data_IF_126456505693
#
_entry.id   IF_126456505693
#
_cell.length_a   1.000
_cell.length_b   1.000
_cell.length_c   1.000
_cell.angle_alpha   90.00
_cell.angle_beta   90.00
_cell.angle_gamma   90.00
#
_symmetry.space_group_name_H-M   'P 1'
#
loop_
_entity.id
_entity.type
_entity.pdbx_description
1 polymer ?
#
# COMPACT_ATOMS: atom_id res chain seq x y z
N UNK A 1 13.57 11.82 10.83
CA UNK A 1 13.12 10.79 10.49
C UNK A 1 12.65 10.99 9.42
N UNK A 2 12.62 10.19 7.88
CA UNK A 2 11.40 10.22 6.93
C UNK A 2 10.00 10.04 7.46
N UNK A 3 9.19 10.83 6.70
CA UNK A 3 7.31 11.04 7.14
C UNK A 3 6.83 11.40 6.15
N UNK A 4 6.04 10.86 6.07
CA UNK A 4 4.80 11.14 5.01
C UNK A 4 3.51 11.36 6.09
N UNK A 5 2.23 10.92 5.42
CA UNK A 5 0.71 10.61 5.47
C UNK A 5 0.11 10.02 4.85
N UNK A 6 -0.78 9.37 5.84
CA UNK A 6 -2.25 8.47 4.50
C UNK A 6 -2.71 9.84 3.95
N UNK A 7 -3.22 9.55 2.88
CA UNK A 7 -4.09 10.31 2.20
C UNK A 7 -5.64 9.84 1.93
N UNK A 8 -5.69 8.03 2.12
CA UNK A 8 -6.65 7.89 1.85
C UNK A 8 -6.40 6.42 2.10
N UNK A 9 -7.78 5.93 2.67
CA UNK A 9 -7.97 4.13 3.07
C UNK A 9 -8.87 3.63 2.42
N UNK A 10 -8.44 2.92 1.60
CA UNK A 10 -9.02 1.91 0.40
C UNK A 10 -9.67 0.76 0.36
N UNK A 11 -10.63 0.03 0.42
CA UNK A 11 -10.87 -1.20 0.52
C UNK A 11 -11.39 -2.19 -0.63
N UNK A 12 -11.62 -2.92 -0.83
CA UNK A 12 -12.63 -3.85 -1.61
C UNK A 12 -13.31 -4.95 -1.36
N UNK A 13 -14.60 -5.07 -1.19
CA UNK A 13 -14.76 -6.54 -0.95
C UNK A 13 -14.15 -8.01 -1.13
N UNK A 14 -13.99 -8.01 -2.68
CA UNK A 14 -13.88 -9.09 -3.49
C UNK A 14 -12.24 -8.86 -3.95
N UNK A 15 -11.68 -9.85 -4.16
CA UNK A 15 -10.33 -9.44 -5.06
C UNK A 15 -10.40 -9.20 -6.54
N UNK A 16 -9.72 -8.33 -6.92
CA UNK A 16 -9.59 -8.14 -8.72
C UNK A 16 -10.40 -6.69 -8.67
N UNK A 17 -11.05 -6.42 -7.52
CA UNK A 17 -11.92 -5.30 -8.19
C UNK A 17 -11.33 -3.94 -7.54
N UNK A 18 -11.73 -2.72 -7.99
CA UNK A 18 -11.23 -1.26 -7.64
C UNK A 18 -11.13 -1.37 -6.07
N UNK A 19 -10.22 -0.75 -5.24
CA UNK A 19 -10.98 -0.42 -4.21
C UNK A 19 -11.31 0.96 -4.19
N UNK A 20 -12.06 1.37 -3.31
CA UNK A 20 -12.79 2.79 -2.80
C UNK A 20 -11.95 3.37 -2.07
N UNK A 21 -12.28 4.53 -1.50
CA UNK A 21 -11.50 5.35 -0.49
C UNK A 21 -12.66 5.16 0.77
N UNK A 22 -12.64 4.90 1.76
CA UNK A 22 -13.60 4.55 2.78
C UNK A 22 -13.31 5.73 4.00
N UNK A 23 -11.94 6.22 3.55
CA UNK A 23 -11.57 7.47 5.22
C UNK A 23 -11.02 6.83 5.77
N UNK A 24 -11.32 5.55 6.24
CA UNK A 24 -10.83 4.84 7.64
C UNK A 24 -10.92 3.35 8.20
N UNK A 25 -10.13 2.89 8.50
CA UNK A 25 -10.12 1.54 8.74
C UNK A 25 -9.47 0.89 9.43
N UNK A 26 -9.48 -0.55 10.05
CA UNK A 26 -8.56 -0.73 10.81
C UNK A 26 -7.62 -1.93 10.70
N UNK A 27 -6.44 -1.87 10.82
CA UNK A 27 -5.56 -2.99 10.19
C UNK A 27 -5.05 -3.99 11.31
N UNK A 28 -5.19 -5.42 10.90
CA UNK A 28 -5.67 -6.16 11.78
C UNK A 28 -4.10 -7.25 11.67
N UNK A 29 -3.66 -7.47 13.12
CA UNK A 29 -2.14 -7.80 12.70
C UNK A 29 -2.18 -9.55 12.12
N UNK A 30 -1.34 -9.73 10.95
CA UNK A 30 -1.29 -11.35 10.49
C UNK A 30 -2.53 -11.36 9.74
N UNK A 31 -3.30 -10.66 8.80
CA UNK A 31 -4.31 -10.55 8.30
C UNK A 31 -4.15 -8.44 7.28
N UNK A 32 -4.26 -8.24 7.64
CA UNK A 32 -4.24 -6.95 6.63
C UNK A 32 -5.70 -6.23 7.09
N UNK A 33 -6.05 -5.21 5.71
CA UNK A 33 -7.15 -4.19 6.72
C UNK A 33 -8.43 -5.00 6.80
N UNK A 34 -9.29 -5.16 7.54
CA UNK A 34 -10.33 -5.45 7.88
C UNK A 34 -11.56 -5.01 6.53
N UNK A 35 -12.54 -5.93 6.26
CA UNK A 35 -13.01 -5.90 5.44
C UNK A 35 -12.38 -6.00 3.99
N UNK A 36 -11.44 -5.93 3.82
CA UNK A 36 -10.65 -6.46 2.32
C UNK A 36 -10.44 -7.63 1.67
N UNK A 37 -10.97 -8.10 0.62
CA UNK A 37 -10.93 -9.31 0.06
C UNK A 37 -9.36 -10.06 0.06
N UNK A 38 -8.15 -8.74 0.08
CA UNK A 38 -6.71 -9.23 0.00
C UNK A 38 -6.65 -9.93 1.42
N UNK A 39 -7.09 -9.60 2.67
CA UNK A 39 -7.02 -9.76 4.07
C UNK A 39 -6.60 -11.78 4.25
N UNK A 40 -5.52 -12.20 4.96
CA UNK A 40 -5.27 -12.94 5.02
C UNK A 40 -3.79 -12.94 5.80
N UNK A 41 -3.46 -14.83 6.17
CA UNK A 41 -2.15 -14.76 7.06
C UNK A 41 -1.24 -14.98 5.27
N UNK A 42 -0.61 -14.33 4.93
CA UNK A 42 0.39 -14.23 3.77
C UNK A 42 1.49 -12.61 3.93
N UNK A 43 1.91 -12.58 2.92
CA UNK A 43 3.14 -11.67 3.00
C UNK A 43 2.69 -10.05 2.00
N UNK A 44 1.28 -10.22 1.86
CA UNK A 44 1.07 -9.53 0.85
C UNK A 44 -0.51 -8.71 1.52
N UNK A 45 -0.34 -8.65 2.90
CA UNK A 45 -1.62 -8.11 3.74
C UNK A 45 -2.08 -6.83 3.76
N UNK A 46 -1.05 -6.03 3.14
CA UNK A 46 -1.42 -4.56 3.18
C UNK A 46 -0.89 -3.89 1.84
N UNK A 47 -1.41 -3.63 0.89
CA UNK A 47 -0.82 -3.00 -0.43
C UNK A 47 -0.35 -1.67 -0.13
N UNK A 48 0.03 -0.33 -0.59
CA UNK A 48 0.48 1.03 -0.29
C UNK A 48 1.39 1.64 -1.44
N UNK A 49 0.72 2.67 -1.92
CA UNK A 49 1.36 3.65 -3.28
C UNK A 49 1.58 5.09 -2.95
N UNK A 50 2.42 5.49 -3.13
CA UNK A 50 2.42 6.77 -3.00
C UNK A 50 1.74 7.77 -4.14
N UNK A 51 1.27 9.30 -3.13
CA UNK A 51 0.90 10.16 -4.47
C UNK A 51 1.03 10.16 -5.59
N UNK A 52 3.18 10.68 -5.39
CA UNK A 52 3.86 10.65 -6.21
C UNK A 52 4.03 9.70 -7.24
N UNK A 53 3.84 8.44 -7.11
CA UNK A 53 3.37 6.98 -8.04
C UNK A 53 2.25 7.16 -8.94
N UNK A 54 1.16 7.81 -8.16
CA UNK A 54 -0.25 7.85 -9.03
C UNK A 54 -0.08 9.29 -9.38
N UNK A 55 0.96 10.21 -8.91
CA UNK A 55 1.10 11.88 -9.91
C UNK A 55 1.77 11.33 -11.16
N UNK A 56 2.49 10.70 -11.16
CA UNK A 56 3.47 10.20 -12.72
C UNK A 56 2.21 9.96 -13.58
N UNK A 57 1.25 8.93 -12.88
CA UNK A 57 0.49 8.30 -13.82
C UNK A 57 -0.34 9.45 -14.61
N UNK A 58 -0.83 10.22 -13.76
CA UNK A 58 -1.89 11.10 -13.61
C UNK A 58 -0.83 12.98 -15.07
N UNK A 59 0.45 12.70 -15.01
CA UNK A 59 0.94 13.31 -15.65
C UNK A 59 0.98 12.96 -17.01
N UNK A 60 1.33 11.07 -17.40
CA UNK A 60 0.99 10.73 -18.71
C UNK A 60 -0.42 10.85 -19.22
N UNK A 61 -1.17 11.41 -18.46
CA UNK A 61 -2.63 11.55 -19.07
C UNK A 61 -3.71 10.33 -18.65
N UNK A 62 -3.25 10.13 -17.36
CA UNK A 62 -4.23 8.85 -16.99
C UNK A 62 -5.42 9.56 -15.54
N UNK A 63 -6.94 9.52 -16.13
CA UNK A 63 -7.53 9.90 -14.78
C UNK A 63 -7.55 8.62 -13.78
N UNK A 64 -7.13 8.75 -13.18
CA UNK A 64 -6.91 8.21 -12.04
C UNK A 64 -6.70 8.26 -10.82
N UNK A 65 -6.65 7.89 -9.52
CA UNK A 65 -6.91 8.60 -7.94
C UNK A 65 -6.40 7.32 -7.23
N UNK A 66 -6.94 7.82 -5.68
CA UNK A 66 -6.38 6.94 -4.54
C UNK A 66 -7.30 5.29 -4.96
N UNK A 67 -6.75 4.57 -4.17
CA UNK A 67 -7.52 3.02 -4.67
C UNK A 67 -7.60 2.64 -6.17
N UNK A 68 -7.51 3.20 -7.30
CA UNK A 68 -7.41 2.63 -8.23
C UNK A 68 -6.33 1.59 -9.05
N UNK A 69 -5.51 1.61 -8.34
CA UNK A 69 -4.17 0.99 -8.20
C UNK A 69 -4.58 -0.34 -7.70
N UNK A 70 -5.34 -0.36 -6.77
CA UNK A 70 -5.52 -1.49 -5.80
C UNK A 70 -4.94 -1.17 -4.82
N UNK A 71 -4.27 -0.07 -4.00
CA UNK A 71 -3.64 0.11 -2.72
C UNK A 71 -4.47 -0.29 -1.86
N UNK A 72 -4.01 -0.82 -0.60
CA UNK A 72 -4.92 0.04 -0.02
C UNK A 72 -4.79 1.11 1.15
N UNK A 73 -3.16 1.93 1.11
CA UNK A 73 -3.12 3.04 1.53
C UNK A 73 -2.44 3.69 1.07
N UNK A 74 -2.99 5.00 0.48
CA UNK A 74 -2.35 5.88 -0.22
C UNK A 74 -1.58 6.96 0.47
N UNK A 75 -0.36 6.80 0.35
CA UNK A 75 0.03 7.54 1.61
C UNK A 75 0.81 9.18 0.30
N UNK A 76 1.50 10.30 0.97
CA UNK A 76 2.44 11.67 0.35
C UNK A 76 3.53 12.08 1.51
N UNK A 77 4.55 11.74 0.94
CA UNK A 77 5.84 12.61 1.36
C UNK A 77 7.03 11.45 1.65
N UNK A 78 6.52 10.44 0.97
CA UNK A 78 7.55 9.49 1.88
C UNK A 78 7.85 8.62 0.33
N UNK A 79 9.48 8.21 0.30
CA UNK A 79 9.64 7.54 -0.96
C UNK A 79 9.49 6.01 -0.97
N UNK A 80 8.16 5.64 -0.73
CA UNK A 80 7.82 3.86 -0.45
C UNK A 80 8.95 2.92 -1.37
N UNK A 81 9.10 3.26 -2.50
CA UNK A 81 9.01 1.73 -3.38
C UNK A 81 10.73 1.82 -3.00
N UNK A 82 11.41 2.91 -2.91
CA UNK A 82 13.06 2.97 -2.16
C UNK A 82 13.32 2.61 -0.69
N UNK A 83 12.66 2.11 -0.05
CA UNK A 83 12.81 1.92 1.09
C UNK A 83 13.58 0.21 0.79
N UNK A 84 14.13 -0.13 1.54
CA UNK A 84 14.49 -1.78 1.79
C UNK A 84 13.52 -2.53 1.93
N UNK A 85 13.77 -3.52 2.11
CA UNK A 85 12.65 -4.89 2.54
C UNK A 85 12.99 -4.73 3.82
N UNK A 86 12.25 -5.23 5.10
CA UNK A 86 12.49 -5.42 6.31
C UNK A 86 11.80 -4.19 6.78
N UNK A 87 11.97 -2.98 6.18
CA UNK A 87 11.79 -1.45 7.00
C UNK A 87 10.13 -1.56 7.37
N UNK A 88 9.99 -0.67 8.57
CA UNK A 88 9.12 -1.02 9.54
C UNK A 88 8.76 0.58 9.63
N UNK A 89 7.29 0.65 9.20
CA UNK A 89 6.74 1.64 9.30
C UNK A 89 5.55 2.10 10.20
N UNK A 90 5.46 2.94 10.78
CA UNK A 90 4.49 3.37 11.66
C UNK A 90 3.32 3.90 11.04
N UNK A 91 2.22 3.24 10.99
CA UNK A 91 0.93 4.47 10.55
C UNK A 91 -0.30 4.55 11.34
N UNK A 92 -0.38 5.89 11.72
CA UNK A 92 -1.26 6.49 12.86
C UNK A 92 -0.35 6.37 13.90
N UNK A 93 -1.34 6.06 15.19
CA UNK A 93 -0.91 6.18 16.59
C UNK A 93 -0.57 5.09 16.76
N UNK A 94 -0.30 3.28 16.32
CA UNK A 94 -0.33 2.29 16.87
C UNK A 94 0.24 1.19 15.87
N UNK A 95 -0.34 1.27 14.77
CA UNK A 95 -0.71 0.84 13.16
C UNK A 95 1.15 0.34 13.10
N UNK A 96 1.54 -0.86 12.77
CA UNK A 96 2.97 -1.30 12.92
C UNK A 96 3.10 -2.24 11.27
N UNK A 97 4.19 -1.75 10.20
CA UNK A 97 3.94 -1.98 8.99
C UNK A 97 4.96 -2.37 8.54
N UNK A 98 5.62 -3.92 8.16
CA UNK A 98 6.72 -4.71 8.03
C UNK A 98 6.88 -4.46 5.92
N UNK A 99 7.51 -4.03 5.99
CA UNK A 99 7.66 -3.89 3.94
C UNK A 99 8.08 -5.48 3.57
N UNK A 100 7.54 -6.24 2.87
CA UNK A 100 7.99 -7.68 2.65
C UNK A 100 7.88 -7.54 0.96
N UNK A 101 7.52 -6.48 0.69
CA UNK A 101 7.99 -6.45 -1.25
C UNK A 101 7.49 -5.14 -1.79
N UNK A 102 8.01 -5.07 -3.02
CA UNK A 102 8.07 -3.91 -4.08
C UNK A 102 7.81 -4.67 -5.28
N UNK A 103 7.28 -4.01 -5.56
CA UNK A 103 6.18 -4.37 -7.15
C UNK A 103 5.99 -5.34 -6.73
N UNK A 104 5.61 -5.81 -8.51
CA UNK A 104 4.80 -7.63 -8.36
C UNK A 104 4.93 -7.64 -10.21
N UNK A 105 4.64 -8.64 -10.26
CA UNK A 105 4.38 -9.51 -11.54
C UNK A 105 3.29 -9.20 -11.80
N UNK A 106 2.68 -8.95 -12.66
CA UNK A 106 1.42 -9.18 -12.94
C UNK A 106 1.18 -10.19 -14.53
N UNK A 107 0.88 -11.14 -14.20
CA UNK A 107 0.46 -12.31 -15.20
C UNK A 107 -1.04 -11.99 -16.28
N UNK A 108 -1.62 -10.92 -15.54
CA UNK A 108 -2.97 -11.00 -16.56
C UNK A 108 -3.08 -9.32 -16.02
N UNK A 109 -3.68 -8.80 -17.37
CA UNK A 109 -4.03 -7.69 -17.61
C UNK A 109 -5.29 -7.43 -16.94
N UNK A 110 -5.33 -6.21 -15.74
CA UNK A 110 -6.01 -5.96 -15.13
C UNK A 110 -6.96 -4.67 -15.46
N UNK A 111 -8.04 -4.50 -15.23
CA UNK A 111 -8.79 -3.07 -15.44
C UNK A 111 -7.95 -1.45 -15.62
N UNK A 112 -6.70 -1.90 -14.86
CA UNK A 112 -5.52 -0.48 -15.14
C UNK A 112 -4.78 -1.00 -15.99
N UNK A 113 -4.76 -1.84 -16.43
CA UNK A 113 -3.59 -2.26 -18.00
C UNK A 113 -4.90 -1.89 -18.74
N UNK A 114 -5.87 -2.22 -19.06
CA UNK A 114 -7.02 -1.77 -19.71
C UNK A 114 -7.13 -0.49 -19.96
N UNK A 115 -7.26 0.52 -18.60
CA UNK A 115 -7.42 2.09 -18.92
C UNK A 115 -6.03 2.87 -19.35
N UNK A 116 -4.85 2.18 -18.82
CA UNK A 116 -3.53 3.07 -18.53
C UNK A 116 -2.67 2.78 -19.88
N UNK A 117 -2.74 1.39 -20.01
CA UNK A 117 -1.79 0.79 -21.16
C UNK A 117 -0.27 0.20 -19.92
N UNK A 118 -0.31 1.07 -18.64
CA UNK A 118 0.59 0.25 -18.18
C UNK A 118 0.31 0.72 -16.98
N UNK A 119 1.03 -0.26 -15.56
CA UNK A 119 0.30 -0.24 -14.24
C UNK A 119 1.76 0.21 -13.59
N UNK A 120 1.41 1.11 -12.26
CA UNK A 120 2.21 1.67 -11.91
C UNK A 120 3.03 0.75 -10.65
N UNK A 121 1.61 -0.05 -9.93
CA UNK A 121 1.61 -1.04 -8.92
C UNK A 121 3.12 -1.82 -9.32
N UNK A 122 2.78 -2.73 -9.94
CA UNK A 122 4.14 -3.50 -10.63
C UNK A 122 5.72 -2.97 -10.68
N UNK A 123 5.84 -1.94 -10.42
CA UNK A 123 7.32 -0.82 -10.42
C UNK A 123 7.56 -0.54 -9.30
N UNK A 124 6.21 0.51 -8.18
CA UNK A 124 6.03 1.23 -7.57
C UNK A 124 5.57 1.06 -6.32
N UNK A 125 4.61 -0.09 -6.67
CA UNK A 125 3.57 -0.42 -5.02
C UNK A 125 4.75 -0.96 -4.11
N UNK A 126 4.18 -1.13 -2.87
CA UNK A 126 4.94 -1.78 -1.80
C UNK A 126 3.63 -2.61 -1.41
N UNK A 127 4.37 -3.98 -0.67
CA UNK A 127 3.90 -4.64 0.34
C UNK A 127 3.78 -4.62 1.60
N UNK A 128 3.28 -4.91 2.29
CA UNK A 128 3.23 -4.99 3.52
C UNK A 128 2.63 -6.67 4.74
N UNK A 129 3.14 -6.22 5.46
CA UNK A 129 2.45 -7.59 6.69
C UNK A 129 2.14 -6.41 7.65
N UNK A 130 1.02 -6.71 8.81
CA UNK A 130 0.78 -6.12 9.80
C UNK A 130 1.37 -6.74 11.04
N UNK A 131 2.36 -6.43 11.44
CA UNK A 131 3.15 -6.48 13.29
C UNK A 131 2.24 -6.40 14.23
N UNK A 132 2.03 -5.11 14.04
CA UNK A 132 0.48 -4.84 14.51
C UNK A 132 -0.58 -3.74 14.53
N UNK A 133 -1.92 -4.37 14.61
CA UNK A 133 -2.77 -3.59 14.20
C UNK A 133 -2.94 -2.41 15.07
N UNK A 134 -4.32 -1.77 14.77
CA UNK A 134 -4.79 -0.46 15.00
C UNK A 134 -5.36 0.33 13.71
N UNK A 135 -6.21 1.38 14.19
CA UNK A 135 -7.55 2.22 13.56
C UNK A 135 -6.28 3.18 12.60
N UNK A 136 -6.37 3.00 11.24
CA UNK A 136 -5.74 4.17 10.42
C UNK A 136 -6.59 4.76 9.54
N UNK A 137 -6.68 6.37 9.84
CA UNK A 137 -7.59 7.14 8.57
C UNK A 137 -6.44 8.18 7.50
N UNK A 138 -7.23 8.90 6.94
CA UNK A 138 -6.88 10.03 5.84
C UNK A 138 -6.46 11.10 6.93
N UNK A 139 -4.93 11.61 6.64
CA UNK A 139 -4.15 12.32 7.73
C UNK A 139 -3.13 11.84 8.70
N UNK A 140 -3.65 10.54 8.77
CA UNK A 140 -2.45 9.68 10.16
C UNK A 140 -0.83 9.83 9.53
N UNK A 141 -0.11 10.06 10.05
CA UNK A 141 1.58 9.92 9.94
C UNK A 141 2.47 8.55 9.52
N UNK A 142 2.60 8.87 8.57
CA UNK A 142 3.22 7.30 8.35
C UNK A 142 4.98 7.83 8.77
N UNK A 143 5.46 7.01 9.57
CA UNK A 143 6.98 7.14 9.99
C UNK A 143 7.69 6.25 9.74
N UNK A 144 9.02 5.83 9.24
CA UNK A 144 10.05 5.20 9.50
C UNK A 144 10.50 4.82 10.67
N UNK A 145 10.59 3.66 11.43
CA UNK A 145 10.64 3.75 12.52
C UNK A 145 12.55 2.96 12.33
N UNK A 146 12.40 1.98 11.88
CA UNK A 146 13.36 0.89 11.55
C UNK A 146 13.81 1.18 10.24
N UNK A 147 14.69 1.57 9.65
CA UNK A 147 15.28 1.38 8.45
C UNK A 147 15.18 -0.68 8.18
N UNK A 148 14.81 -0.88 7.07
CA UNK A 148 15.26 -2.44 6.68
C UNK A 148 16.69 -2.67 6.19
N UNK A 149 16.93 -3.68 5.87
CA UNK A 149 18.59 -4.48 5.14
C UNK A 149 18.22 -4.94 3.87
N UNK A 150 17.23 -5.01 3.76
CA UNK A 150 16.88 -5.51 2.21
C UNK A 150 16.52 -6.96 2.09
N UNK A 151 15.87 -7.17 2.80
CA UNK A 151 15.70 -8.76 3.55
C UNK A 151 14.40 -8.73 4.29
N UNK A 152 13.89 -8.87 4.67
CA UNK A 152 12.12 -9.43 5.57
C UNK A 152 12.09 -11.36 5.67
N UNK A 153 11.89 -11.84 6.64
CA UNK A 153 11.31 -12.83 7.04
C UNK A 153 10.22 -13.27 6.70
N UNK A 154 9.44 -12.29 6.66
CA UNK A 154 8.28 -12.64 6.18
C UNK A 154 7.91 -12.43 4.93
N UNK A 155 8.97 -11.87 3.91
CA UNK A 155 9.11 -11.99 2.10
C UNK A 155 9.14 -13.66 1.98
N UNK A 156 8.35 -14.10 0.89
CA UNK A 156 8.71 -15.61 0.20
C UNK A 156 9.72 -16.05 0.27
#
# INVERSE_FOLDING_TARGET
>A
MQQGEVVAVCTSPGKGERKKDVGQGVLVAGFGLEGDGHGGDWHRQVSLLGMESIGKMRAAGLDVGPGDFAENLTTRGLDLCHLPLGTVLQVGREALLEITQIGKICHDRCAIYYQAGDCVMPKEGIFAVVRQGGPVAGGDPVVVLKMGTGVSEAAP
#
